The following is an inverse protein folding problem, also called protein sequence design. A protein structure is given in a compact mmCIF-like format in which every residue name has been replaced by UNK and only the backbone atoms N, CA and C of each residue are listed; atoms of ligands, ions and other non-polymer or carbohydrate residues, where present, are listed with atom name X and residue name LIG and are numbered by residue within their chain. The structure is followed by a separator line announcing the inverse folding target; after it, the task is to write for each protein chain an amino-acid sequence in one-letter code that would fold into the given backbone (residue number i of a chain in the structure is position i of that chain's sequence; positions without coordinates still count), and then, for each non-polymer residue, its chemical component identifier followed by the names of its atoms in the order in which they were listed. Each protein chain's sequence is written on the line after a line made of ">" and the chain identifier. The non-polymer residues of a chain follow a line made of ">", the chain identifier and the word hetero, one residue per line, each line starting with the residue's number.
data_IF_719850584226
#
_entry.id   IF_719850584226
#
_cell.length_a   1.000
_cell.length_b   1.000
_cell.length_c   1.000
_cell.angle_alpha   90.00
_cell.angle_beta   90.00
_cell.angle_gamma   90.00
#
_symmetry.space_group_name_H-M   'P 1'
#
loop_
_entity.id
_entity.type
_entity.pdbx_description
1 polymer ?
#
# COMPACT_ATOMS: atom_id res chain seq x y z
N UNK A 1 -39.30 -52.94 38.41
CA UNK A 1 -38.55 -52.48 38.26
C UNK A 1 -38.14 -51.24 37.26
N UNK A 2 -38.42 -50.16 37.61
CA UNK A 2 -38.30 -49.07 36.77
C UNK A 2 -36.58 -48.22 36.49
N UNK A 3 -36.51 -48.80 35.12
CA UNK A 3 -34.98 -48.01 34.62
C UNK A 3 -35.15 -46.59 34.51
N UNK A 4 -34.21 -45.89 35.07
CA UNK A 4 -34.60 -44.30 34.75
C UNK A 4 -32.85 -44.24 33.27
N UNK A 5 -33.72 -44.23 32.52
CA UNK A 5 -32.52 -43.33 31.34
C UNK A 5 -32.15 -42.19 31.49
N UNK A 6 -31.54 -41.85 32.26
CA UNK A 6 -30.39 -40.35 32.07
C UNK A 6 -29.53 -39.87 30.95
N UNK A 7 -31.14 -38.86 30.27
CA UNK A 7 -30.50 -38.42 28.90
C UNK A 7 -29.18 -37.34 28.98
N UNK A 8 -28.02 -37.55 29.42
CA UNK A 8 -26.98 -36.35 29.09
C UNK A 8 -26.51 -36.07 27.96
N UNK A 9 -27.44 -34.59 27.99
CA UNK A 9 -27.54 -33.31 27.14
C UNK A 9 -26.11 -32.69 26.96
N UNK A 10 -25.30 -33.35 26.11
CA UNK A 10 -24.04 -32.09 25.92
C UNK A 10 -24.18 -31.54 25.01
N UNK A 11 -24.25 -29.83 25.94
CA UNK A 11 -24.02 -28.90 25.14
C UNK A 11 -22.95 -28.41 24.23
N UNK A 12 -22.60 -28.90 23.53
CA UNK A 12 -21.53 -28.33 22.82
C UNK A 12 -21.91 -26.96 22.63
N UNK A 13 -21.00 -25.93 23.39
CA UNK A 13 -21.20 -24.38 23.22
C UNK A 13 -20.19 -24.29 22.52
N UNK A 14 -20.60 -23.81 20.97
CA UNK A 14 -19.37 -23.13 20.17
C UNK A 14 -19.30 -21.75 20.43
N UNK A 15 -18.20 -21.88 21.61
CA UNK A 15 -18.03 -20.31 21.34
C UNK A 15 -17.32 -19.98 20.25
N UNK A 16 -17.83 -19.37 19.38
CA UNK A 16 -18.05 -18.34 18.87
C UNK A 16 -16.78 -17.39 19.36
N UNK A 17 -15.23 -17.90 19.18
CA UNK A 17 -14.29 -16.91 19.14
C UNK A 17 -14.66 -15.61 18.79
N UNK A 18 -14.23 -14.46 19.17
CA UNK A 18 -14.34 -13.06 18.17
C UNK A 18 -13.42 -13.37 17.51
N UNK A 19 -13.16 -13.90 16.10
CA UNK A 19 -11.87 -13.15 14.96
C UNK A 19 -11.91 -12.07 15.27
N UNK A 20 -11.00 -11.10 16.00
CA UNK A 20 -10.32 -9.79 15.75
C UNK A 20 -9.47 -10.09 14.66
N UNK A 21 -10.51 -9.58 13.68
CA UNK A 21 -9.56 -9.16 12.16
C UNK A 21 -8.98 -7.95 12.95
N UNK A 22 -7.32 -8.38 13.07
CA UNK A 22 -6.57 -7.84 13.55
C UNK A 22 -6.26 -7.02 12.12
N UNK A 23 -5.83 -5.65 12.07
CA UNK A 23 -4.96 -5.61 11.26
C UNK A 23 -3.92 -6.05 11.12
N UNK A 24 -3.85 -6.66 9.84
CA UNK A 24 -2.21 -7.33 10.01
C UNK A 24 -1.65 -6.03 8.24
N UNK A 25 -0.09 -6.06 8.44
CA UNK A 25 0.42 -5.73 7.18
C UNK A 25 0.60 -7.17 6.17
N UNK A 26 0.12 -6.12 4.94
CA UNK A 26 0.54 -7.37 3.91
C UNK A 26 1.34 -6.79 2.95
N UNK A 27 2.70 -7.47 2.38
CA UNK A 27 3.36 -7.00 1.09
C UNK A 27 2.32 -7.02 -0.20
N UNK A 28 3.02 -5.89 -0.87
CA UNK A 28 1.72 -5.44 -1.98
C UNK A 28 3.17 -5.93 -3.08
N UNK A 29 2.48 -7.55 -3.28
CA UNK A 29 3.45 -8.37 -4.43
C UNK A 29 3.13 -7.65 -6.22
N UNK A 30 4.75 -7.33 -7.07
CA UNK A 30 4.56 -7.23 -7.87
C UNK A 30 4.72 -5.83 -8.44
N UNK A 31 4.40 -5.02 -7.23
CA UNK A 31 4.09 -3.23 -7.99
C UNK A 31 5.71 -2.72 -7.83
N UNK A 32 6.85 -2.87 -7.12
CA UNK A 32 7.89 -2.25 -6.94
C UNK A 32 7.73 -1.57 -5.69
N UNK A 33 8.87 -0.42 -5.31
CA UNK A 33 9.01 0.57 -4.70
C UNK A 33 8.78 1.76 -4.86
N UNK A 34 8.53 2.62 -3.97
CA UNK A 34 8.50 4.31 -3.89
C UNK A 34 9.15 4.43 -2.92
N UNK A 35 9.85 5.80 -3.16
CA UNK A 35 11.04 6.42 -2.13
C UNK A 35 10.79 7.85 -2.75
N UNK A 36 11.51 8.93 -1.82
CA UNK A 36 11.89 10.23 -2.12
C UNK A 36 11.16 11.02 -1.00
N UNK A 37 10.53 11.24 -1.24
CA UNK A 37 10.41 12.97 0.03
C UNK A 37 10.65 13.69 -0.34
N UNK A 38 10.98 14.20 -0.63
CA UNK A 38 11.89 15.32 -0.76
C UNK A 38 10.86 16.52 -1.03
N UNK A 39 10.89 17.76 0.09
CA UNK A 39 10.15 18.90 -0.11
C UNK A 39 10.38 20.03 0.03
N UNK A 40 9.37 20.85 -0.88
CA UNK A 40 10.26 22.25 -0.86
C UNK A 40 8.68 23.06 -0.46
N UNK A 41 8.45 24.35 -0.32
CA UNK A 41 7.19 24.83 -0.40
C UNK A 41 6.97 25.50 -1.67
N UNK A 42 5.59 25.32 -2.24
CA UNK A 42 5.64 25.60 -3.40
C UNK A 42 5.10 27.32 -3.58
N UNK A 43 4.87 28.17 -2.44
CA UNK A 43 4.91 29.12 -2.49
C UNK A 43 6.78 30.28 -2.26
N UNK A 44 7.33 29.59 -2.50
CA UNK A 44 9.11 30.17 -2.33
C UNK A 44 9.46 29.19 -3.29
N UNK A 45 10.93 29.81 -4.42
CA UNK A 45 11.99 29.56 -4.88
C UNK A 45 12.47 28.47 -4.14
N UNK A 46 13.29 27.28 -4.15
CA UNK A 46 14.08 26.40 -3.58
C UNK A 46 14.89 25.39 -3.95
N UNK A 47 15.68 24.63 -2.95
CA UNK A 47 16.11 23.27 -3.47
C UNK A 47 16.03 21.99 -2.28
N UNK A 48 16.26 21.34 -2.47
CA UNK A 48 16.41 20.72 -1.67
C UNK A 48 17.31 18.89 -2.43
N UNK A 49 18.36 18.64 -1.21
CA UNK A 49 19.33 17.07 -1.50
C UNK A 49 19.27 16.37 -0.14
N UNK A 50 19.24 15.38 -0.70
CA UNK A 50 19.10 14.02 0.01
C UNK A 50 19.80 13.04 -0.30
N UNK A 51 20.60 12.22 0.67
CA UNK A 51 21.36 10.58 0.56
C UNK A 51 19.89 10.05 0.31
N UNK A 52 20.06 8.69 -0.88
CA UNK A 52 19.12 7.82 -0.67
C UNK A 52 19.08 6.88 0.72
N UNK A 53 19.78 6.87 1.24
CA UNK A 53 19.68 6.45 2.90
C UNK A 53 18.93 7.44 3.80
N UNK A 54 19.39 8.85 3.44
CA UNK A 54 18.45 9.53 4.37
C UNK A 54 17.21 10.07 4.09
N UNK A 55 16.43 9.46 3.01
CA UNK A 55 15.23 9.53 2.70
C UNK A 55 14.11 9.61 3.54
N UNK A 56 13.50 10.56 3.48
CA UNK A 56 12.22 9.44 4.51
C UNK A 56 11.32 8.50 3.76
N UNK A 57 10.83 7.39 4.96
CA UNK A 57 9.91 6.33 4.37
C UNK A 57 8.40 7.45 3.38
N UNK A 58 8.37 6.89 2.52
CA UNK A 58 6.77 7.36 1.81
C UNK A 58 5.89 6.76 2.23
N UNK A 59 4.73 7.85 2.96
CA UNK A 59 3.77 6.80 3.63
C UNK A 59 2.65 7.07 2.49
N UNK A 60 1.83 6.14 2.09
CA UNK A 60 0.49 6.78 1.43
C UNK A 60 -0.62 6.35 2.15
N UNK A 61 -1.48 7.63 2.76
CA UNK A 61 -3.14 7.20 3.60
C UNK A 61 -3.82 7.11 2.80
N UNK A 62 -4.71 6.38 2.72
CA UNK A 62 -5.88 6.15 2.19
C UNK A 62 -7.14 6.49 2.99
N UNK A 63 -7.50 7.41 3.20
CA UNK A 63 -8.54 8.51 4.24
C UNK A 63 -9.76 8.95 3.49
N UNK A 64 -10.67 9.47 4.57
CA UNK A 64 -11.90 10.07 4.04
C UNK A 64 -12.50 11.01 5.09
N UNK A 65 -12.92 12.01 5.02
CA UNK A 65 -13.34 12.99 5.48
C UNK A 65 -14.60 12.71 6.16
N UNK A 66 -15.10 11.22 6.13
CA UNK A 66 -16.59 11.12 6.63
C UNK A 66 -15.83 9.29 7.39
N UNK A 67 -14.50 9.15 7.36
CA UNK A 67 -14.17 8.19 7.86
C UNK A 67 -13.84 8.29 9.76
N UNK A 68 -14.61 7.57 10.28
CA UNK A 68 -14.67 7.86 11.92
C UNK A 68 -12.92 7.09 12.22
N UNK A 69 -12.82 5.44 11.37
CA UNK A 69 -11.91 5.16 12.00
C UNK A 69 -10.50 5.64 11.82
N UNK A 70 -10.86 6.32 10.51
CA UNK A 70 -9.07 6.82 9.94
C UNK A 70 -8.54 8.00 11.00
N UNK A 71 -9.76 8.48 11.89
CA UNK A 71 -8.99 9.71 12.84
C UNK A 71 -7.51 8.74 13.98
N UNK A 72 -8.13 7.82 14.19
CA UNK A 72 -6.97 6.98 15.00
C UNK A 72 -5.56 6.75 14.27
N UNK A 73 -5.56 6.29 13.47
CA UNK A 73 -4.90 6.36 12.13
C UNK A 73 -3.88 7.41 11.66
N UNK A 74 -4.62 8.35 11.62
CA UNK A 74 -3.84 9.90 11.55
C UNK A 74 -3.29 9.95 12.89
N UNK A 75 -3.57 9.98 13.86
CA UNK A 75 -3.05 10.41 15.32
C UNK A 75 -1.71 9.54 15.39
N UNK A 76 -1.96 8.28 15.21
CA UNK A 76 -0.67 7.24 15.40
C UNK A 76 0.46 7.71 14.19
N UNK A 77 0.09 8.05 13.18
CA UNK A 77 1.13 8.51 12.06
C UNK A 77 1.60 9.91 12.41
N UNK A 78 0.82 10.97 12.95
CA UNK A 78 1.44 12.21 13.54
C UNK A 78 1.95 11.80 14.99
N UNK A 79 1.75 11.11 15.61
CA UNK A 79 2.59 10.43 17.15
C UNK A 79 3.61 10.31 16.29
N UNK A 80 4.19 9.81 15.34
CA UNK A 80 5.17 8.88 15.29
C UNK A 80 6.34 9.72 14.57
N UNK A 81 5.52 10.57 13.59
CA UNK A 81 6.54 12.06 12.70
C UNK A 81 6.82 12.69 14.07
N UNK A 82 6.37 13.10 15.40
CA UNK A 82 6.60 14.07 16.47
C UNK A 82 7.73 13.25 16.94
N UNK A 83 7.82 12.15 17.18
CA UNK A 83 8.81 11.28 17.89
C UNK A 83 10.24 10.94 17.16
N UNK A 84 9.97 11.72 15.74
CA UNK A 84 11.30 11.80 15.36
C UNK A 84 11.40 10.60 14.01
N UNK A 85 10.05 9.71 14.11
CA UNK A 85 10.48 8.74 12.88
C UNK A 85 10.54 9.70 11.25
N UNK A 86 11.61 8.99 10.97
CA UNK A 86 11.52 9.52 9.37
C UNK A 86 10.41 9.27 8.56
N UNK A 87 9.46 10.26 8.15
CA UNK A 87 8.41 9.73 7.34
C UNK A 87 7.88 11.17 6.89
N UNK A 88 7.65 10.83 5.38
CA UNK A 88 6.76 11.59 4.37
C UNK A 88 5.42 11.46 4.23
N UNK A 89 4.37 11.81 5.14
CA UNK A 89 3.21 11.75 4.80
C UNK A 89 2.54 12.06 3.69
N UNK A 90 1.26 11.36 3.22
CA UNK A 90 0.77 11.85 1.80
C UNK A 90 -0.59 10.99 2.22
N UNK A 91 -1.85 12.30 2.18
CA UNK A 91 -3.11 11.88 2.26
C UNK A 91 -3.86 11.43 1.49
N UNK A 92 -4.37 10.41 0.77
CA UNK A 92 -5.22 10.09 -0.45
C UNK A 92 -6.37 10.13 -0.02
N UNK A 93 -7.54 11.34 -0.48
CA UNK A 93 -8.94 11.07 0.38
C UNK A 93 -9.70 10.26 -1.26
N UNK A 94 -10.19 9.65 -0.46
CA UNK A 94 -11.17 8.56 -1.61
C UNK A 94 -12.03 9.93 -2.85
N UNK A 95 -12.39 9.74 -3.75
CA UNK A 95 -13.35 10.29 -4.60
C UNK A 95 -14.46 9.33 -4.71
N UNK A 96 -15.29 8.73 -4.09
CA UNK A 96 -16.13 7.84 -3.81
C UNK A 96 -17.24 9.17 -3.64
N UNK A 97 -18.27 8.98 -4.56
CA UNK A 97 -19.81 9.82 -4.47
C UNK A 97 -19.67 11.45 -4.74
N UNK A 98 -18.33 11.48 -4.66
CA UNK A 98 -18.61 13.16 -4.29
C UNK A 98 -18.75 13.46 -2.39
N UNK A 99 -18.79 12.53 -1.67
CA UNK A 99 -19.06 13.22 -0.28
C UNK A 99 -17.52 13.81 0.29
N UNK A 100 -16.42 13.35 -0.32
CA UNK A 100 -15.12 13.69 0.12
C UNK A 100 -14.62 15.29 -0.77
N UNK A 101 -14.52 16.03 -0.68
CA UNK A 101 -14.21 17.09 -1.38
C UNK A 101 -12.94 16.90 -2.00
N UNK A 102 -12.55 17.17 -1.39
CA UNK A 102 -10.85 16.17 -1.48
C UNK A 102 -9.85 14.95 -2.63
N UNK A 103 -10.92 14.30 -2.11
CA UNK A 103 -10.96 13.29 -3.59
C UNK A 103 -10.42 13.47 -4.88
N UNK A 104 -9.39 12.63 -5.27
CA UNK A 104 -8.97 13.40 -6.28
C UNK A 104 -9.25 11.89 -7.21
N UNK A 105 -9.66 11.79 -8.97
CA UNK A 105 -9.55 10.64 -9.67
C UNK A 105 -8.09 10.23 -9.89
N UNK A 106 -6.88 10.69 -10.05
CA UNK A 106 -6.10 10.23 -9.96
C UNK A 106 -5.23 9.53 -8.55
N UNK A 107 -5.73 10.09 -7.42
CA UNK A 107 -5.63 9.07 -6.11
C UNK A 107 -6.68 7.85 -5.87
N UNK A 108 -7.74 7.80 -6.80
CA UNK A 108 -8.27 6.50 -6.66
C UNK A 108 -7.96 5.67 -7.97
N UNK A 109 -7.30 6.06 -9.51
CA UNK A 109 -6.89 5.34 -9.78
C UNK A 109 -5.83 4.92 -9.17
N UNK A 110 -4.56 5.58 -8.90
CA UNK A 110 -3.84 5.30 -7.86
C UNK A 110 -3.87 3.88 -6.91
N UNK A 111 -4.81 4.50 -6.17
CA UNK A 111 -5.10 3.47 -5.01
C UNK A 111 -5.87 1.99 -5.77
N UNK A 112 -6.24 1.92 -7.16
CA UNK A 112 -6.71 0.62 -7.68
C UNK A 112 -6.41 0.26 -8.14
N UNK A 113 -5.03 0.23 -9.16
CA UNK A 113 -4.17 0.52 -10.42
C UNK A 113 -3.46 -0.32 -9.31
N UNK A 114 -2.56 0.47 -9.07
CA UNK A 114 -1.56 0.39 -7.85
C UNK A 114 -1.31 -0.76 -6.83
N UNK A 115 -2.78 -0.44 -5.60
CA UNK A 115 -2.70 -1.23 -4.57
C UNK A 115 -3.90 -1.92 -4.17
N UNK A 116 -4.65 -2.69 -5.55
CA UNK A 116 -5.13 -3.51 -5.83
C UNK A 116 -6.76 -2.90 -4.93
N UNK A 117 -7.52 -1.67 -4.63
CA UNK A 117 -8.06 -0.70 -4.02
C UNK A 117 -8.48 -1.38 -2.42
N UNK A 118 -9.11 -1.26 -1.81
CA UNK A 118 -9.60 -1.31 -0.48
C UNK A 118 -10.65 -0.41 0.23
N UNK A 119 -10.28 -1.05 1.28
CA UNK A 119 -11.59 0.46 2.15
C UNK A 119 -10.27 1.21 2.86
N UNK A 120 -10.75 2.57 3.69
CA UNK A 120 -10.49 3.27 4.41
C UNK A 120 -10.72 2.99 5.80
N UNK A 121 -9.71 3.11 6.79
CA UNK A 121 -8.25 3.38 6.69
C UNK A 121 -7.61 2.51 6.02
N UNK A 122 -6.45 2.69 4.89
CA UNK A 122 -5.52 1.67 4.86
C UNK A 122 -4.17 2.74 4.69
N UNK A 123 -3.08 2.36 5.33
CA UNK A 123 -1.49 2.76 5.05
C UNK A 123 -0.50 1.97 4.52
N UNK A 124 -0.23 2.88 3.09
CA UNK A 124 1.14 2.07 2.57
C UNK A 124 2.15 2.48 2.52
N UNK A 125 3.67 1.80 3.04
CA UNK A 125 4.95 2.35 3.18
C UNK A 125 5.02 1.81 2.15
N UNK A 126 6.15 2.75 1.75
CA UNK A 126 7.00 3.13 0.90
C UNK A 126 7.03 1.98 -0.57
N UNK A 127 5.23 1.83 -1.02
CA UNK A 127 4.62 1.37 -2.18
C UNK A 127 4.59 0.08 -2.00
N UNK A 128 5.27 -0.95 -0.79
CA UNK A 128 5.51 -2.49 -0.91
C UNK A 128 4.47 -2.44 0.20
N UNK A 129 4.49 -2.62 1.07
CA UNK A 129 3.49 -2.64 2.58
C UNK A 129 2.39 -2.28 2.79
N UNK A 130 0.99 -2.47 2.64
CA UNK A 130 -0.16 -2.27 3.03
C UNK A 130 -0.50 -2.70 4.33
N UNK A 131 -0.88 -1.80 5.31
CA UNK A 131 -1.87 -2.18 6.67
C UNK A 131 -3.62 -1.30 6.33
N UNK A 132 -4.52 -2.36 6.36
CA UNK A 132 -5.88 -2.07 6.25
C UNK A 132 -6.21 -1.83 7.43
N UNK A 133 -6.80 -0.90 8.21
CA UNK A 133 -7.97 -0.97 8.95
C UNK A 133 -7.46 0.11 10.28
N UNK A 134 -7.62 0.27 11.22
CA UNK A 134 -7.14 1.07 12.48
C UNK A 134 -6.73 -0.01 13.67
N UNK A 135 -6.52 -1.20 13.34
CA UNK A 135 -6.52 -1.89 14.68
C UNK A 135 -4.61 -2.89 14.28
N UNK A 136 -4.17 -2.26 15.30
CA UNK A 136 -2.66 -2.67 15.82
C UNK A 136 -2.14 -4.43 15.75
N UNK A 137 -1.66 -4.51 15.22
CA UNK A 137 -1.25 -6.39 15.42
C UNK A 137 -0.25 -6.27 16.37
N UNK A 138 0.76 -5.23 17.00
CA UNK A 138 1.64 -5.20 18.32
C UNK A 138 0.48 -4.53 19.17
N UNK A 139 1.25 -3.85 20.32
CA UNK A 139 0.75 -3.10 21.33
C UNK A 139 0.29 -1.67 20.61
N UNK A 140 0.60 -1.11 19.87
CA UNK A 140 -0.45 0.02 19.01
C UNK A 140 0.27 0.36 17.74
N UNK A 141 -1.01 1.23 16.94
CA UNK A 141 -0.28 1.66 15.47
C UNK A 141 0.85 2.25 15.54
N UNK A 142 1.33 2.99 16.44
CA UNK A 142 2.36 4.04 16.58
C UNK A 142 3.72 2.57 16.08
N UNK A 143 3.59 1.51 17.28
CA UNK A 143 4.49 0.77 17.50
C UNK A 143 4.91 -0.18 15.81
N UNK A 144 3.72 -0.94 15.14
CA UNK A 144 3.37 -1.22 13.93
C UNK A 144 3.83 -0.41 12.89
N UNK A 145 3.78 0.81 12.57
CA UNK A 145 3.62 1.79 11.79
C UNK A 145 5.52 2.20 12.12
N UNK A 146 5.72 2.51 13.00
CA UNK A 146 7.26 3.08 13.30
C UNK A 146 8.28 1.18 12.85
N UNK A 147 7.88 0.53 13.11
CA UNK A 147 8.48 -0.76 12.53
C UNK A 147 8.22 -1.01 10.79
N UNK A 148 7.43 -0.48 10.64
CA UNK A 148 6.91 -0.34 8.89
C UNK A 148 7.85 0.36 8.19
N UNK A 149 8.00 1.27 8.93
CA UNK A 149 8.26 2.98 8.60
C UNK A 149 9.96 2.59 8.07
N UNK A 150 10.78 1.96 9.29
CA UNK A 150 11.96 2.08 9.41
C UNK A 150 12.71 0.22 8.40
N UNK A 151 11.78 0.12 7.94
CA UNK A 151 11.91 -1.60 7.08
C UNK A 151 13.03 -0.74 5.89
N UNK A 152 13.88 -1.36 5.61
CA UNK A 152 15.55 -1.75 4.61
C UNK A 152 14.40 -1.32 2.94
N UNK A 153 14.89 0.11 2.28
CA UNK A 153 13.82 -0.50 1.01
C UNK A 153 15.23 -1.13 0.42
N UNK A 154 16.14 -1.31 0.36
CA UNK A 154 17.93 -1.71 0.39
C UNK A 154 17.96 -1.43 -1.67
N UNK A 155 17.96 0.26 -1.12
CA UNK A 155 17.84 1.39 -2.38
C UNK A 155 19.03 1.38 -3.07
N UNK A 156 20.09 1.14 -2.38
CA UNK A 156 21.79 1.33 -2.69
C UNK A 156 22.21 2.44 -2.30
N UNK A 157 22.78 3.24 -2.73
CA UNK A 157 23.99 4.12 -2.43
C UNK A 157 23.50 5.22 -3.90
N UNK A 158 23.74 6.71 -3.56
CA UNK A 158 22.93 7.68 -4.39
C UNK A 158 22.36 9.03 -4.03
N UNK A 159 21.77 9.91 -4.44
CA UNK A 159 21.13 10.66 -3.86
C UNK A 159 19.74 11.25 -4.93
N UNK A 160 19.30 11.71 -4.48
CA UNK A 160 17.84 12.52 -5.02
C UNK A 160 18.02 13.94 -4.32
N UNK A 161 17.50 14.86 -5.27
CA UNK A 161 17.67 16.42 -5.48
C UNK A 161 16.44 16.91 -6.20
N UNK A 162 15.85 18.33 -5.94
CA UNK A 162 14.93 19.02 -6.73
C UNK A 162 15.27 20.50 -6.37
N UNK A 163 14.81 21.39 -7.33
CA UNK A 163 14.76 22.68 -7.19
C UNK A 163 13.38 22.74 -8.44
N UNK A 164 12.98 23.99 -7.08
CA UNK A 164 11.59 25.24 -7.91
C UNK A 164 12.37 25.80 -7.74
N UNK A 165 11.97 26.60 -9.11
CA UNK A 165 12.05 28.26 -9.60
C UNK A 165 10.51 28.78 -9.84
N UNK A 166 10.07 29.60 -9.10
CA UNK A 166 9.15 30.17 -9.50
C UNK A 166 9.02 31.10 -10.67
N UNK A 167 8.01 31.20 -11.63
CA UNK A 167 7.88 31.80 -12.57
C UNK A 167 6.80 33.16 -12.42
N UNK A 168 5.87 33.00 -11.72
CA UNK A 168 4.34 33.88 -11.24
C UNK A 168 4.11 33.11 -9.98
N UNK A 169 2.86 33.57 -9.25
CA UNK A 169 2.42 33.02 -8.16
C UNK A 169 1.83 31.40 -8.36
N UNK A 170 0.96 31.19 -9.77
CA UNK A 170 0.97 29.71 -10.09
C UNK A 170 1.71 29.11 -10.31
N UNK A 171 2.90 29.31 -11.30
CA UNK A 171 3.59 28.52 -12.25
C UNK A 171 5.49 28.37 -11.51
N UNK A 172 5.73 27.33 -11.87
CA UNK A 172 7.80 27.48 -12.06
C UNK A 172 8.14 26.45 -12.82
N UNK A 173 9.47 26.50 -13.09
CA UNK A 173 10.03 24.95 -13.08
C UNK A 173 10.53 24.69 -12.04
N UNK A 174 9.91 23.35 -12.37
CA UNK A 174 10.32 21.96 -11.23
C UNK A 174 11.52 21.20 -12.38
N UNK A 175 12.56 20.87 -11.46
CA UNK A 175 13.74 20.28 -12.13
C UNK A 175 14.21 19.13 -10.73
N UNK A 176 14.47 18.28 -11.67
CA UNK A 176 14.87 17.01 -11.02
C UNK A 176 16.39 15.92 -10.98
N UNK A 177 16.85 15.57 -10.18
CA UNK A 177 18.37 14.65 -10.58
C UNK A 177 18.26 13.94 -9.39
N UNK A 178 17.91 12.23 -10.24
CA UNK A 178 18.47 10.76 -9.39
C UNK A 178 19.75 10.48 -9.89
N UNK A 179 20.58 10.54 -8.48
CA UNK A 179 21.76 9.30 -8.89
C UNK A 179 21.90 8.02 -8.56
N UNK A 180 22.09 6.81 -8.48
CA UNK A 180 21.52 5.54 -8.17
C UNK A 180 23.16 4.65 -8.86
N UNK A 181 22.63 3.74 -8.05
CA UNK A 181 23.52 2.35 -8.45
C UNK A 181 22.94 1.64 -9.71
N UNK A 182 23.58 1.01 -10.70
CA UNK A 182 23.18 0.60 -11.69
C UNK A 182 22.19 -0.81 -11.64
N UNK A 183 22.23 -0.97 -10.36
CA UNK A 183 21.49 -2.27 -9.67
C UNK A 183 20.24 -2.14 -9.03
N UNK A 184 19.75 -0.44 -9.07
CA UNK A 184 18.60 -0.32 -8.13
C UNK A 184 17.38 -0.60 -9.11
N UNK A 185 17.40 -0.75 -10.18
CA UNK A 185 16.38 -1.01 -11.24
C UNK A 185 16.81 -2.64 -11.88
N UNK A 186 15.87 -3.30 -11.30
CA UNK A 186 15.88 -4.90 -11.59
C UNK A 186 15.55 -4.85 -13.02
N UNK A 187 16.13 -5.97 -13.32
CA UNK A 187 16.08 -5.89 -15.02
C UNK A 187 14.31 -6.07 -15.53
N UNK A 188 14.18 -5.31 -16.49
CA UNK A 188 13.09 -4.75 -17.26
C UNK A 188 12.09 -4.24 -16.63
N UNK A 189 12.36 -3.89 -15.49
CA UNK A 189 11.85 -2.35 -14.56
C UNK A 189 12.24 -1.10 -15.21
N UNK A 190 11.43 -0.70 -14.72
CA UNK A 190 11.72 1.40 -15.04
C UNK A 190 11.63 1.97 -13.70
N UNK A 191 12.30 3.01 -13.90
CA UNK A 191 12.30 3.87 -12.53
C UNK A 191 11.87 5.51 -13.12
N UNK A 192 10.48 5.54 -12.47
CA UNK A 192 9.47 6.87 -13.25
C UNK A 192 9.49 7.50 -11.60
N UNK A 193 9.89 9.02 -12.38
CA UNK A 193 9.92 10.16 -11.50
C UNK A 193 8.96 10.78 -11.15
N UNK A 194 8.03 11.04 -10.43
CA UNK A 194 6.97 12.03 -9.89
C UNK A 194 7.10 13.30 -9.31
N UNK A 195 5.98 14.43 -9.70
CA UNK A 195 6.07 15.16 -8.49
C UNK A 195 4.26 15.10 -7.78
N UNK A 196 4.90 14.56 -6.74
CA UNK A 196 3.43 15.20 -6.09
C UNK A 196 3.05 16.84 -5.07
N UNK A 197 2.49 16.63 -5.38
CA UNK A 197 1.56 18.18 -4.93
C UNK A 197 0.78 18.18 -4.00
N UNK A 198 1.04 18.21 -2.33
CA UNK A 198 0.07 18.38 -1.00
C UNK A 198 -0.60 19.52 -0.94
N UNK A 199 -1.34 19.97 -0.11
CA UNK A 199 -1.47 21.02 0.66
C UNK A 199 -1.39 20.36 2.23
N UNK A 200 -0.48 21.45 2.98
CA UNK A 200 -0.35 20.99 4.21
C UNK A 200 -1.30 20.73 4.92
N UNK A 201 -1.90 21.83 5.26
CA UNK A 201 -3.54 21.19 5.84
C UNK A 201 -4.70 21.90 5.25
N UNK A 202 -5.44 21.48 5.21
CA UNK A 202 -6.87 21.73 4.17
C UNK A 202 -8.14 22.02 5.66
N UNK A 203 -9.22 23.08 5.39
CA UNK A 203 -10.02 23.15 6.62
C UNK A 203 -11.12 22.53 6.08
N UNK A 204 -12.13 21.71 6.75
CA UNK A 204 -13.20 21.02 6.13
C UNK A 204 -14.65 20.71 7.46
N UNK A 205 -14.81 21.73 7.50
CA UNK A 205 -15.65 21.81 9.18
C UNK A 205 -16.87 20.69 9.22
N UNK A 206 -16.93 20.61 7.73
CA UNK A 206 -18.71 19.73 7.23
C UNK A 206 -17.80 17.93 7.09
N UNK A 207 -16.88 17.91 7.44
CA UNK A 207 -16.72 16.64 7.62
C UNK A 207 -17.43 16.01 9.14
N UNK A 208 -17.90 14.31 8.60
CA UNK A 208 -18.78 13.83 9.46
C UNK A 208 -17.83 13.12 10.50
N UNK A 209 -16.57 12.65 10.39
CA UNK A 209 -15.61 11.90 11.04
C UNK A 209 -14.94 12.79 12.76
N UNK A 210 -15.32 14.01 13.07
CA UNK A 210 -14.83 14.64 13.71
C UNK A 210 -13.71 15.26 13.78
N UNK A 211 -12.88 14.97 12.61
CA UNK A 211 -11.99 16.55 12.36
C UNK A 211 -12.09 17.92 11.26
N UNK A 212 -11.66 18.77 11.39
CA UNK A 212 -11.71 20.16 11.21
C UNK A 212 -10.97 20.74 10.03
N UNK A 213 -9.29 20.34 10.08
CA UNK A 213 -8.45 20.43 9.72
C UNK A 213 -7.70 19.34 9.54
N UNK A 214 -7.33 18.63 8.07
CA UNK A 214 -6.76 17.47 7.53
C UNK A 214 -5.29 18.03 6.65
N UNK A 215 -4.24 17.35 7.36
CA UNK A 215 -3.01 17.75 7.41
C UNK A 215 -2.74 16.49 5.93
N UNK A 216 -1.25 17.31 5.13
CA UNK A 216 -0.92 16.16 4.33
C UNK A 216 -1.66 15.78 2.96
N UNK A 217 -3.18 16.74 2.57
CA UNK A 217 -3.87 16.66 1.54
C UNK A 217 -3.43 16.35 -0.01
N UNK A 218 -3.14 15.24 -0.67
CA UNK A 218 -2.68 15.16 -1.78
C UNK A 218 -4.13 15.82 -3.00
N UNK A 219 -3.15 16.55 -3.81
CA UNK A 219 -3.42 17.57 -4.68
C UNK A 219 -3.81 17.08 -6.14
N UNK A 220 -2.35 16.55 -6.29
CA UNK A 220 -2.19 16.36 -7.92
C UNK A 220 -0.60 15.71 -7.69
N UNK A 221 -0.87 14.70 -8.80
CA UNK A 221 0.04 13.83 -9.07
C UNK A 221 0.67 13.85 -10.55
N UNK A 222 2.03 14.47 -10.62
CA UNK A 222 2.65 14.62 -11.55
C UNK A 222 3.59 13.43 -12.38
N UNK A 223 3.75 12.79 -13.70
CA UNK A 223 4.65 12.30 -14.06
C UNK A 223 5.76 13.01 -14.72
N UNK A 224 6.39 12.95 -14.01
CA UNK A 224 8.23 13.56 -14.65
C UNK A 224 8.86 12.70 -15.74
N UNK A 225 8.58 11.34 -15.50
CA UNK A 225 8.75 10.53 -16.94
C UNK A 225 10.42 9.57 -16.22
N UNK A 226 10.76 9.24 -16.91
CA UNK A 226 11.67 8.18 -16.80
C UNK A 226 13.05 8.71 -16.80
N UNK A 227 13.58 9.68 -17.27
CA UNK A 227 15.01 10.34 -17.24
C UNK A 227 15.58 10.79 -15.80
N UNK A 228 16.80 10.25 -15.33
CA UNK A 228 17.39 10.30 -13.74
C UNK A 228 17.70 11.52 -13.43
N UNK A 229 17.25 13.09 -14.89
CA UNK A 229 17.67 14.06 -14.60
C UNK A 229 16.38 14.85 -15.44
N UNK A 230 15.74 16.39 -15.52
CA UNK A 230 15.20 16.74 -16.30
C UNK A 230 14.59 17.90 -15.65
N UNK A 231 13.40 18.57 -16.28
CA UNK A 231 13.49 20.07 -16.17
C UNK A 231 12.08 20.10 -16.77
N UNK A 232 10.99 20.65 -16.11
CA UNK A 232 9.39 20.65 -15.90
C UNK A 232 8.88 21.92 -15.85
N UNK A 233 8.27 22.66 -16.81
CA UNK A 233 7.29 24.05 -16.27
C UNK A 233 6.05 23.18 -15.97
N UNK A 234 5.60 23.58 -14.35
CA UNK A 234 4.46 22.92 -13.59
C UNK A 234 3.47 24.40 -13.55
N UNK A 235 2.45 23.71 -13.71
CA UNK A 235 1.65 24.96 -13.11
C UNK A 235 0.66 24.50 -11.70
N UNK A 236 0.63 24.86 -10.72
CA UNK A 236 0.01 24.53 -9.44
C UNK A 236 -1.20 24.59 -9.52
N UNK A 237 -1.76 23.70 -9.03
CA UNK A 237 -3.41 23.48 -8.93
C UNK A 237 -3.47 24.23 -7.80
N UNK A 238 -5.16 24.65 -7.61
CA UNK A 238 -5.29 25.69 -6.90
C UNK A 238 -5.57 25.06 -5.21
N UNK A 239 -5.23 25.96 -4.25
CA UNK A 239 -5.32 25.45 -2.73
C UNK A 239 -6.49 25.40 -2.41
N UNK A 240 -6.93 24.50 -2.04
CA UNK A 240 -8.51 24.18 -0.56
C UNK A 240 -8.56 24.99 0.22
N UNK A 241 -7.49 25.84 0.76
CA UNK A 241 -7.51 27.31 1.64
C UNK A 241 -5.78 27.59 1.50
N UNK A 242 -5.66 28.46 2.11
CA UNK A 242 -4.00 29.49 2.31
C UNK A 242 -3.34 29.35 1.09
N UNK A 243 -2.06 29.16 1.63
CA UNK A 243 -0.97 29.32 0.47
C UNK A 243 -0.21 28.39 1.14
N UNK A 244 -0.50 27.27 1.11
CA UNK A 244 0.67 26.49 2.04
C UNK A 244 0.54 24.70 1.26
N UNK A 245 0.76 24.84 0.03
CA UNK A 245 1.39 23.92 -0.70
C UNK A 245 2.69 23.35 -0.75
N UNK A 246 2.64 22.57 -0.95
CA UNK A 246 3.85 21.34 -0.97
C UNK A 246 4.44 20.82 -2.14
N UNK A 247 5.72 20.70 -2.33
CA UNK A 247 5.79 20.09 -3.73
C UNK A 247 6.96 19.06 -3.41
N UNK A 248 6.76 17.76 -3.79
CA UNK A 248 7.25 16.54 -3.36
C UNK A 248 7.88 15.90 -4.75
N UNK A 249 9.56 15.57 -4.41
CA UNK A 249 9.67 14.18 -5.42
C UNK A 249 9.89 13.62 -4.74
N UNK A 250 9.16 12.28 -5.77
CA UNK A 250 9.07 10.70 -5.71
C UNK A 250 9.50 9.76 -6.45
N UNK A 251 10.19 9.17 -5.99
CA UNK A 251 10.61 7.89 -7.33
C UNK A 251 9.67 6.56 -7.10
N UNK A 252 9.53 6.10 -7.68
CA UNK A 252 9.09 4.44 -8.11
C UNK A 252 9.56 4.20 -8.91
N UNK A 253 10.24 2.43 -8.08
CA UNK A 253 10.25 1.48 -8.81
C UNK A 253 9.42 0.76 -9.60
N UNK A 254 9.39 0.25 -11.36
CA UNK A 254 8.08 -0.54 -11.48
C UNK A 254 9.03 -1.64 -12.36
N UNK A 255 8.04 -2.80 -11.25
CA UNK A 255 8.45 -4.25 -12.04
C UNK A 255 7.51 -4.43 -12.99
N UNK A 256 8.68 -5.48 -14.09
CA UNK A 256 7.42 -5.79 -15.39
C UNK A 256 6.87 -6.65 -14.61
N UNK A 257 5.87 -6.32 -15.62
CA UNK A 257 4.43 -7.67 -15.71
C UNK A 257 5.28 -9.41 -15.44
N UNK A 258 4.60 -10.05 -14.59
CA UNK A 258 5.02 -11.27 -14.41
C UNK A 258 4.56 -11.66 -15.86
N UNK A 259 5.91 -12.51 -16.99
CA UNK A 259 5.39 -13.03 -17.98
C UNK A 259 5.17 -14.17 -17.93
N UNK A 260 3.26 -14.13 -18.31
CA UNK A 260 2.90 -15.21 -18.29
C UNK A 260 3.21 -16.73 -19.48
N UNK A 261 4.05 -16.48 -20.01
CA UNK A 261 4.51 -17.46 -20.73
C UNK A 261 5.97 -17.80 -20.13
N UNK A 262 6.46 -17.25 -19.67
CA UNK A 262 7.81 -17.75 -19.10
C UNK A 262 7.72 -18.81 -18.06
N UNK A 263 7.44 -20.23 -18.53
CA UNK A 263 7.07 -21.46 -17.86
C UNK A 263 8.66 -21.86 -18.25
N UNK A 264 9.61 -21.74 -17.51
CA UNK A 264 11.21 -22.54 -17.90
C UNK A 264 10.62 -24.30 -18.27
N UNK A 265 10.22 -24.82 -19.12
CA UNK A 265 10.16 -25.67 -19.45
C UNK A 265 11.70 -26.38 -19.08
N UNK A 266 11.62 -26.57 -17.72
CA UNK A 266 13.12 -27.61 -17.76
C UNK A 266 13.11 -28.89 -18.46
N UNK A 267 13.86 -28.88 -19.54
CA UNK A 267 14.46 -29.92 -20.27
C UNK A 267 14.51 -31.15 -19.33
N UNK A 268 13.55 -31.86 -19.31
CA UNK A 268 13.24 -33.39 -18.42
C UNK A 268 14.49 -34.07 -19.47
N UNK A 269 15.29 -34.91 -18.93
CA UNK A 269 16.34 -35.26 -19.43
C UNK A 269 15.60 -36.50 -20.08
N UNK A 270 15.32 -36.93 -21.62
CA UNK A 270 14.57 -37.82 -22.04
C UNK A 270 15.43 -38.95 -21.40
N UNK A 271 15.10 -40.16 -20.65
CA UNK A 271 15.05 -40.97 -20.32
C UNK A 271 14.31 -42.19 -21.26
N UNK A 272 15.63 -42.74 -22.08
CA UNK A 272 15.76 -43.72 -22.96
C UNK A 272 14.92 -45.04 -22.36
N UNK A 273 13.85 -45.88 -23.07
CA UNK A 273 13.22 -46.93 -21.89
C UNK A 273 14.13 -48.11 -22.72
N UNK A 274 14.64 -48.24 -21.22
CA UNK A 274 14.84 -49.73 -20.71
C UNK A 274 14.24 -50.53 -19.78
N UNK A 275 13.64 -51.59 -20.48
CA UNK A 275 12.78 -52.52 -20.00
C UNK A 275 13.00 -52.76 -18.35
N UNK A 276 12.49 -52.86 -17.06
CA UNK A 276 12.82 -53.83 -16.34
C UNK A 276 11.24 -53.56 -15.93
N UNK A 277 10.54 -55.08 -15.66
CA UNK A 277 9.84 -55.18 -14.55
C UNK A 277 10.05 -55.23 -12.95
N UNK A 278 9.02 -54.37 -12.44
CA UNK A 278 8.61 -54.88 -10.83
C UNK A 278 7.94 -54.09 -10.21
N UNK A 279 6.68 -55.01 -9.88
CA UNK A 279 5.48 -54.32 -9.13
C UNK A 279 5.32 -53.14 -8.08
N UNK A 280 4.44 -52.38 -8.17
CA UNK A 280 4.55 -51.19 -7.42
C UNK A 280 3.03 -51.11 -7.28
N UNK A 281 2.41 -50.64 -5.75
CA UNK A 281 0.98 -50.56 -5.06
C UNK A 281 0.42 -49.29 -5.88
N UNK A 282 -0.92 -49.73 -6.09
CA UNK A 282 -1.33 -48.56 -6.74
C UNK A 282 -1.62 -47.26 -6.06
N UNK A 283 -1.63 -46.04 -6.52
CA UNK A 283 -1.70 -45.09 -5.38
C UNK A 283 -2.85 -44.67 -5.34
N UNK A 284 -4.06 -44.66 -4.01
CA UNK A 284 -4.91 -43.81 -4.01
C UNK A 284 -5.38 -42.93 -4.50
N UNK A 285 -5.75 -42.66 -6.06
CA UNK A 285 -5.85 -40.98 -6.35
C UNK A 285 -6.96 -40.22 -5.84
N UNK A 286 -6.41 -38.58 -6.18
CA UNK A 286 -7.08 -37.69 -4.98
C UNK A 286 -8.79 -37.43 -5.17
N UNK A 287 -9.35 -38.52 -6.37
CA UNK A 287 -10.43 -38.30 -6.59
C UNK A 287 -11.71 -39.59 -5.71
N UNK A 288 -10.69 -40.07 -5.00
CA UNK A 288 -11.74 -40.57 -4.23
C UNK A 288 -11.74 -40.37 -2.68
N UNK A 289 -10.69 -39.06 -2.32
CA UNK A 289 -10.97 -38.63 -0.99
C UNK A 289 -12.44 -37.41 -1.20
N UNK A 290 -12.44 -36.55 -2.28
CA UNK A 290 -13.40 -36.08 -2.59
C UNK A 290 -14.69 -36.24 -2.61
N UNK A 291 -14.94 -37.97 -3.08
CA UNK A 291 -16.50 -38.77 -2.83
C UNK A 291 -17.19 -38.82 -1.73
N UNK A 292 -15.65 -38.97 -0.54
CA UNK A 292 -16.48 -39.25 0.64
C UNK A 292 -17.14 -38.35 1.35
N UNK A 293 -16.34 -37.09 1.09
CA UNK A 293 -16.79 -35.72 1.71
C UNK A 293 -18.04 -35.63 0.74
N UNK A 294 -18.45 -35.47 -0.38
CA UNK A 294 -19.85 -35.32 -1.33
C UNK A 294 -21.08 -36.04 -0.37
N UNK A 295 -20.46 -37.13 -0.11
CA UNK A 295 -21.35 -38.00 0.68
C UNK A 295 -21.87 -38.00 2.30
N UNK A 296 -21.33 -37.86 2.76
CA UNK A 296 -21.53 -36.84 4.07
C UNK A 296 -22.23 -35.83 4.07
N UNK A 297 -21.82 -34.83 3.15
CA UNK A 297 -22.93 -33.11 3.18
C UNK A 297 -23.90 -34.12 2.50
N UNK A 298 -24.14 -34.95 1.85
CA UNK A 298 -26.21 -34.94 1.41
C UNK A 298 -26.57 -36.31 2.33
N UNK A 299 -26.16 -36.53 3.04
CA UNK A 299 -26.88 -37.63 4.24
C UNK A 299 -27.14 -36.55 5.59
N UNK A 300 -26.33 -35.31 5.21
CA UNK A 300 -26.90 -34.98 6.58
C UNK A 300 -27.81 -33.91 5.96
N UNK A 301 -28.13 -33.53 4.82
CA UNK A 301 -28.82 -32.74 4.32
C UNK A 301 -31.11 -33.22 4.10
N UNK A 302 -30.67 -34.87 3.89
CA UNK A 302 -32.19 -35.51 3.99
C UNK A 302 -32.44 -35.97 5.68
N UNK A 303 -31.93 -35.83 6.89
CA UNK A 303 -32.23 -36.01 7.76
C UNK A 303 -32.75 -34.56 9.31
N UNK A 304 -32.30 -33.32 7.76
CA UNK A 304 -33.43 -32.27 8.00
C UNK A 304 -34.57 -31.78 7.64
N UNK A 305 -34.91 -32.55 6.54
CA UNK A 305 -36.42 -32.32 6.36
C UNK A 305 -37.01 -33.93 7.15
#
# INVERSE_FOLDING_TARGET
>A
MRGRVILIALVLGLATLPTSQGGYAIEVEGVGVVFGGLTLDANNSGNATSSLADLPAVVEYYTATWCSNCVDVEHALDDIEADGVNIQQFHFHRDQDNEDPWGTPEGEERWDERYDGGVAPTVVFNGSVKKIGSTSEGDSLQEDYTALAQKDLAIGVGSSSMAWQMTDNNSGNFSWNIIHDENLIPEGGDLVNMLWISERFANFPDGSNGVEDYPHVVKSLINLGNQSMGTMNIVLPEAHDGEDLQLHLVHQIILPEPCDECIEVEDSPSLSPTDNESSGLPSIGLIAVLSVVMIAAFTVQRKLQ
#
